data_IF_959329695648
#
_entry.id   IF_959329695648
#
_cell.length_a   1.000
_cell.length_b   1.000
_cell.length_c   1.000
_cell.angle_alpha   90.00
_cell.angle_beta   90.00
_cell.angle_gamma   90.00
#
_symmetry.space_group_name_H-M   'P 1'
#
loop_
_entity.id
_entity.type
_entity.pdbx_description
1 polymer ?
#
# COMPACT_ATOMS: atom_id res chain seq x y z
N UNK A 1 18.87 8.45 -16.49
CA UNK A 1 18.81 6.85 -17.50
C UNK A 1 17.09 7.29 -18.34
N UNK A 2 17.52 6.19 -19.55
CA UNK A 2 16.17 6.39 -20.59
C UNK A 2 15.30 5.59 -20.42
N UNK A 3 13.94 6.14 -20.22
CA UNK A 3 13.21 5.14 -20.26
C UNK A 3 12.17 3.80 -21.19
N UNK A 4 12.99 3.88 -22.37
CA UNK A 4 12.97 3.16 -22.58
C UNK A 4 13.93 1.91 -22.34
N UNK A 5 14.72 2.25 -21.94
CA UNK A 5 16.25 0.74 -21.79
C UNK A 5 15.98 0.74 -20.11
N UNK A 6 14.79 1.48 -19.12
CA UNK A 6 14.57 1.24 -17.97
C UNK A 6 14.16 -0.11 -18.33
N UNK A 7 12.46 0.38 -19.42
CA UNK A 7 11.08 -0.92 -19.31
C UNK A 7 11.87 -1.93 -20.00
N UNK A 8 13.07 -2.02 -20.92
CA UNK A 8 13.65 -3.24 -21.54
C UNK A 8 14.35 -3.95 -20.62
N UNK A 9 15.11 -3.10 -19.56
CA UNK A 9 15.53 -4.39 -18.10
C UNK A 9 14.40 -4.72 -17.72
N UNK A 10 13.04 -4.06 -17.05
CA UNK A 10 12.14 -4.96 -16.52
C UNK A 10 11.46 -6.16 -17.49
N UNK A 11 11.28 -6.01 -18.75
CA UNK A 11 10.73 -6.45 -19.79
C UNK A 11 11.42 -7.85 -19.95
N UNK A 12 12.68 -7.89 -19.79
CA UNK A 12 13.85 -9.30 -19.97
C UNK A 12 14.05 -9.73 -18.57
N UNK A 13 13.61 -9.19 -17.25
CA UNK A 13 14.34 -9.39 -16.30
C UNK A 13 13.23 -9.70 -15.00
N UNK A 14 12.03 -9.29 -15.26
CA UNK A 14 10.91 -9.24 -14.47
C UNK A 14 9.96 -9.81 -14.94
N UNK A 15 8.67 -9.84 -14.26
CA UNK A 15 7.62 -10.91 -14.69
C UNK A 15 6.47 -9.60 -15.43
N UNK A 16 5.88 -10.43 -16.82
CA UNK A 16 4.74 -9.58 -17.16
C UNK A 16 4.11 -8.58 -16.91
N UNK A 17 3.66 -8.71 -15.49
CA UNK A 17 2.98 -7.86 -14.78
C UNK A 17 3.67 -6.94 -14.24
N UNK A 18 5.16 -6.99 -14.18
CA UNK A 18 5.98 -5.79 -13.10
C UNK A 18 6.07 -4.81 -14.61
N UNK A 19 5.99 -5.55 -15.56
CA UNK A 19 6.56 -4.59 -16.71
C UNK A 19 5.45 -3.67 -16.96
N UNK A 20 4.31 -4.54 -17.00
CA UNK A 20 3.07 -3.74 -17.23
C UNK A 20 2.86 -2.43 -16.17
N UNK A 21 2.67 -3.00 -15.16
CA UNK A 21 2.64 -1.64 -14.63
C UNK A 21 3.86 -0.49 -14.77
N UNK A 22 5.11 -0.91 -14.65
CA UNK A 22 5.96 -0.13 -15.10
C UNK A 22 5.76 0.92 -16.33
N UNK A 23 5.06 0.50 -17.29
CA UNK A 23 4.68 1.12 -18.69
C UNK A 23 3.90 1.50 -18.52
N UNK A 24 2.54 1.45 -17.98
CA UNK A 24 1.48 1.91 -17.52
C UNK A 24 1.77 3.21 -16.66
N UNK A 25 2.20 3.26 -15.55
CA UNK A 25 2.87 4.13 -14.35
C UNK A 25 3.72 5.17 -15.20
N UNK A 26 4.99 5.08 -16.37
CA UNK A 26 5.48 5.54 -16.70
C UNK A 26 5.09 6.86 -18.12
N UNK A 27 4.13 5.82 -18.81
CA UNK A 27 3.37 6.50 -19.79
C UNK A 27 2.20 7.76 -19.47
N UNK A 28 1.96 7.56 -18.20
CA UNK A 28 0.74 8.66 -17.73
C UNK A 28 1.53 9.82 -17.52
N UNK A 29 2.81 9.90 -17.22
CA UNK A 29 3.35 11.00 -16.93
C UNK A 29 4.93 11.59 -18.04
N UNK A 30 5.32 10.65 -18.76
CA UNK A 30 6.17 10.96 -19.71
C UNK A 30 6.06 10.24 -20.86
N UNK A 31 7.19 10.99 -22.01
CA UNK A 31 6.92 9.91 -23.05
C UNK A 31 8.20 9.02 -23.37
N UNK A 32 7.90 7.91 -22.74
CA UNK A 32 8.55 6.75 -22.74
C UNK A 32 9.57 6.29 -23.51
N UNK A 33 9.31 6.84 -25.24
CA UNK A 33 10.29 6.71 -25.92
C UNK A 33 11.63 8.08 -25.90
N UNK A 34 10.76 8.75 -25.83
CA UNK A 34 12.13 10.52 -25.93
C UNK A 34 12.63 10.82 -24.41
N UNK A 35 12.12 10.37 -23.13
CA UNK A 35 12.28 11.42 -22.03
C UNK A 35 13.42 10.23 -21.43
N UNK A 36 13.96 11.35 -20.62
CA UNK A 36 14.95 10.57 -19.63
C UNK A 36 14.82 11.03 -18.06
N UNK A 37 14.83 9.94 -17.31
CA UNK A 37 14.66 10.45 -15.75
C UNK A 37 15.93 9.92 -14.93
N UNK A 38 16.28 10.55 -14.09
CA UNK A 38 17.01 10.92 -13.01
C UNK A 38 16.84 9.31 -12.52
N UNK A 39 17.54 8.42 -11.85
CA UNK A 39 17.29 7.06 -10.86
C UNK A 39 16.50 7.53 -9.70
N UNK A 40 16.94 8.53 -9.25
CA UNK A 40 16.56 8.80 -7.61
C UNK A 40 14.97 9.07 -8.07
N UNK A 41 14.61 10.06 -8.75
CA UNK A 41 13.16 10.28 -9.12
C UNK A 41 12.68 9.13 -10.05
N UNK A 42 13.10 8.34 -10.94
CA UNK A 42 12.55 7.19 -10.85
C UNK A 42 12.11 5.92 -9.70
N UNK A 43 13.02 5.71 -8.64
CA UNK A 43 13.01 5.58 -7.26
C UNK A 43 11.68 5.57 -6.71
N UNK A 44 11.99 7.24 -6.28
CA UNK A 44 10.59 7.85 -5.40
C UNK A 44 9.33 7.83 -6.15
N UNK A 45 9.10 7.46 -7.95
CA UNK A 45 8.01 7.11 -8.76
C UNK A 45 7.22 5.77 -8.05
N UNK A 46 8.28 4.93 -7.77
CA UNK A 46 7.81 3.48 -7.35
C UNK A 46 7.91 2.84 -6.36
N UNK A 47 8.60 3.66 -5.53
CA UNK A 47 8.47 2.97 -3.90
C UNK A 47 7.69 4.03 -3.04
N UNK A 48 7.24 5.36 -3.64
CA UNK A 48 6.31 5.91 -2.66
C UNK A 48 4.77 5.39 -2.81
N UNK A 49 4.54 4.55 -1.59
CA UNK A 49 2.98 3.28 -2.19
C UNK A 49 1.85 3.99 -2.33
N UNK A 50 1.91 5.08 -1.71
CA UNK A 50 0.22 6.45 -2.17
C UNK A 50 0.69 6.72 -3.51
N UNK A 51 1.71 6.96 -3.92
CA UNK A 51 1.57 7.62 -5.73
C UNK A 51 1.84 6.20 -6.48
N UNK A 52 2.26 5.42 -6.33
CA UNK A 52 2.20 4.28 -6.63
C UNK A 52 0.97 2.73 -7.12
N UNK A 53 -0.03 3.65 -5.95
CA UNK A 53 -1.20 3.10 -5.73
C UNK A 53 -2.34 3.41 -6.56
N UNK A 54 -2.23 4.86 -6.08
CA UNK A 54 -2.82 6.06 -7.30
C UNK A 54 -2.92 5.69 -8.28
N UNK A 55 -1.43 5.76 -9.15
CA UNK A 55 -1.34 5.34 -10.66
C UNK A 55 -1.66 4.14 -11.46
N UNK A 56 -1.79 3.04 -10.30
CA UNK A 56 -2.09 1.69 -11.10
C UNK A 56 -3.30 1.64 -10.70
N UNK A 57 -4.30 2.31 -9.81
CA UNK A 57 -5.74 2.04 -9.67
C UNK A 57 -6.80 1.44 -11.00
N UNK A 58 -6.38 2.25 -11.85
CA UNK A 58 -7.63 2.09 -13.46
C UNK A 58 -7.20 0.88 -13.95
N UNK A 59 -5.65 0.41 -13.25
CA UNK A 59 -5.45 -0.82 -14.18
C UNK A 59 -5.23 -1.68 -12.97
N UNK A 60 -5.99 -1.76 -12.00
CA UNK A 60 -5.88 -3.11 -10.87
C UNK A 60 -6.74 -4.21 -11.20
N UNK A 61 -7.87 -4.36 -11.75
CA UNK A 61 -8.89 -4.87 -12.52
C UNK A 61 -8.16 -6.00 -13.47
N UNK A 62 -7.59 -5.16 -14.49
CA UNK A 62 -6.65 -5.64 -14.86
C UNK A 62 -5.52 -7.08 -14.47
N UNK A 63 -4.27 -6.27 -13.66
CA UNK A 63 -3.50 -6.95 -12.83
C UNK A 63 -4.22 -8.27 -12.21
N UNK A 64 -5.50 -8.02 -11.60
CA UNK A 64 -5.87 -8.93 -10.82
C UNK A 64 -6.49 -10.01 -11.17
N UNK A 65 -6.98 -9.78 -12.43
CA UNK A 65 -7.85 -10.93 -13.46
C UNK A 65 -7.30 -11.17 -14.84
N UNK A 66 -6.10 -10.62 -15.43
CA UNK A 66 -5.09 -10.97 -16.32
C UNK A 66 -3.59 -11.95 -15.87
N UNK A 67 -3.16 -11.52 -14.80
CA UNK A 67 -1.80 -11.81 -14.44
C UNK A 67 -2.55 -12.44 -12.88
N UNK A 68 -3.30 -12.72 -12.56
CA UNK A 68 -3.90 -13.28 -11.20
C UNK A 68 -2.76 -13.14 -10.13
N UNK A 69 -2.64 -11.78 -10.05
CA UNK A 69 -1.71 -11.01 -8.95
C UNK A 69 -2.08 -9.97 -8.06
N UNK A 70 -1.52 -9.84 -6.48
CA UNK A 70 -2.05 -8.53 -6.23
C UNK A 70 -0.76 -7.75 -6.47
N UNK A 71 -0.95 -5.93 -6.07
CA UNK A 71 -0.51 -5.06 -6.66
C UNK A 71 0.54 -4.87 -5.23
N UNK A 72 0.28 -5.35 -4.08
CA UNK A 72 1.11 -5.58 -3.06
C UNK A 72 2.46 -6.20 -3.58
N UNK A 73 2.37 -7.54 -4.37
CA UNK A 73 3.03 -8.23 -4.74
C UNK A 73 3.89 -8.08 -5.76
N UNK A 74 3.74 -6.98 -6.40
CA UNK A 74 4.17 -5.66 -8.06
C UNK A 74 4.99 -5.32 -6.97
N UNK A 75 4.57 -4.63 -5.91
CA UNK A 75 5.12 -3.02 -5.43
C UNK A 75 6.59 -3.62 -4.68
N UNK A 76 6.59 -4.92 -4.19
CA UNK A 76 7.30 -5.60 -3.17
C UNK A 76 8.40 -5.84 -4.46
N UNK A 77 8.40 -6.02 -5.38
CA UNK A 77 9.23 -6.56 -6.48
C UNK A 77 9.61 -5.26 -7.11
N UNK A 78 8.61 -4.06 -6.94
CA UNK A 78 9.58 -2.58 -7.27
C UNK A 78 10.95 -2.30 -6.58
N UNK A 79 10.58 -2.33 -4.86
CA UNK A 79 11.31 -1.91 -3.92
C UNK A 79 12.51 -3.51 -4.22
N UNK A 80 12.24 -3.90 -4.09
CA UNK A 80 13.43 -4.77 -4.18
C UNK A 80 14.42 -4.29 -5.41
N UNK A 81 13.70 -4.22 -6.49
CA UNK A 81 14.72 -3.49 -8.02
C UNK A 81 15.52 -2.42 -7.35
N UNK A 82 15.21 -1.47 -6.90
CA UNK A 82 16.05 -0.18 -6.25
C UNK A 82 16.69 -0.51 -5.23
N UNK A 83 16.98 -1.71 -4.38
CA UNK A 83 17.27 -1.85 -3.13
C UNK A 83 16.89 -1.65 -1.88
N UNK A 84 15.22 -1.32 -2.16
CA UNK A 84 14.48 -0.32 -0.87
C UNK A 84 13.90 -1.90 0.21
N UNK A 85 13.60 -1.48 0.95
CA UNK A 85 12.64 -2.47 2.04
C UNK A 85 11.54 -2.36 1.70
N UNK A 86 10.21 -3.13 1.21
CA UNK A 86 8.70 -2.74 1.38
C UNK A 86 7.77 -2.33 1.93
N UNK A 87 8.62 -3.23 3.60
CA UNK A 87 7.66 -2.19 4.33
C UNK A 87 8.68 -1.52 5.16
N UNK A 88 8.42 -0.14 3.99
CA UNK A 88 9.06 1.23 4.67
C UNK A 88 8.29 2.32 4.80
N UNK A 89 8.89 3.55 4.90
CA UNK A 89 7.64 4.69 5.09
C UNK A 89 6.82 4.89 4.71
N UNK A 90 6.82 4.60 2.98
CA UNK A 90 5.89 4.71 2.27
C UNK A 90 4.78 3.89 2.78
N UNK A 91 4.46 2.79 3.13
CA UNK A 91 3.73 1.63 3.06
C UNK A 91 3.05 1.84 4.28
N UNK A 92 4.06 2.24 5.47
CA UNK A 92 3.77 2.79 7.03
C UNK A 92 2.55 3.81 6.76
N UNK A 93 3.16 4.86 5.80
CA UNK A 93 2.29 6.25 6.14
C UNK A 93 0.77 5.73 5.66
N UNK A 94 1.21 5.07 4.44
CA UNK A 94 -0.35 4.65 3.65
C UNK A 94 -1.24 3.75 4.54
N UNK A 95 -0.90 3.02 5.42
CA UNK A 95 -1.56 2.12 5.86
C UNK A 95 -1.88 2.83 7.55
N UNK A 96 -1.37 3.53 7.88
CA UNK A 96 -1.64 4.67 8.62
C UNK A 96 -2.85 5.55 8.81
N UNK A 97 -3.11 6.06 7.56
CA UNK A 97 -4.35 7.08 6.96
C UNK A 97 -4.92 5.90 6.88
N UNK A 98 -5.31 5.37 6.65
CA UNK A 98 -6.40 4.07 6.57
C UNK A 98 -6.80 3.81 8.19
N UNK A 99 -6.16 4.06 8.98
CA UNK A 99 -6.66 3.29 10.58
C UNK A 99 -7.08 5.09 11.39
N UNK A 100 -6.42 6.12 11.40
CA UNK A 100 -5.89 7.25 12.37
C UNK A 100 -7.90 7.69 12.00
N UNK A 101 -7.98 8.08 10.75
CA UNK A 101 -9.34 8.59 10.56
C UNK A 101 -10.83 7.68 10.76
N UNK A 102 -10.83 6.76 11.30
CA UNK A 102 -11.90 6.11 11.62
C UNK A 102 -12.67 6.49 12.65
N UNK A 103 -14.25 6.28 12.82
CA UNK A 103 -14.88 7.01 13.86
C UNK A 103 -16.18 5.44 14.71
N UNK A 104 -16.16 5.67 15.40
CA UNK A 104 -16.84 4.62 15.90
C UNK A 104 -18.00 3.69 15.43
N UNK A 105 -18.50 5.20 14.99
CA UNK A 105 -20.53 5.03 14.91
C UNK A 105 -20.47 4.78 13.45
N UNK A 106 -19.31 3.88 12.36
CA UNK A 106 -19.08 3.58 10.89
C UNK A 106 -19.47 2.32 10.92
N UNK A 107 -18.63 1.19 12.43
CA UNK A 107 -18.89 0.43 12.72
C UNK A 107 -20.35 -0.35 13.74
N UNK A 108 -20.55 0.62 14.56
CA UNK A 108 -21.89 0.07 15.47
C UNK A 108 -22.80 0.65 14.70
N UNK A 109 -23.05 1.15 13.46
CA UNK A 109 -24.18 1.75 13.08
C UNK A 109 -24.61 0.36 12.13
N UNK A 110 -23.71 -0.25 11.96
CA UNK A 110 -23.59 -1.91 11.23
C UNK A 110 -25.00 -2.50 11.75
N UNK A 111 -26.15 -2.70 11.28
CA UNK A 111 -27.23 -3.73 11.86
C UNK A 111 -27.05 -5.15 11.70
N UNK A 112 -26.72 -5.44 10.45
CA UNK A 112 -26.14 -6.87 10.62
C UNK A 112 -25.14 -7.02 11.47
N UNK A 113 -25.37 -8.39 11.95
CA UNK A 113 -24.69 -8.35 13.40
C UNK A 113 -22.81 -8.90 12.47
N UNK A 114 -23.58 -9.87 11.74
CA UNK A 114 -22.29 -10.85 11.49
C UNK A 114 -21.11 -10.24 10.48
N UNK A 115 -21.60 -8.84 9.69
CA UNK A 115 -20.95 -7.76 9.05
C UNK A 115 -19.90 -6.81 9.87
N UNK A 116 -21.06 -6.95 10.68
CA UNK A 116 -20.15 -5.73 12.23
C UNK A 116 -19.04 -6.36 12.36
N UNK A 117 -19.15 -7.32 12.71
CA UNK A 117 -17.96 -8.53 13.66
C UNK A 117 -16.95 -8.21 12.74
N UNK A 118 -17.29 -8.80 11.33
CA UNK A 118 -16.37 -9.38 10.07
C UNK A 118 -15.68 -7.26 9.91
N UNK A 119 -16.06 -6.77 9.61
CA UNK A 119 -15.83 -5.53 9.41
C UNK A 119 -14.77 -4.65 10.61
N UNK A 120 -15.43 -4.89 12.02
CA UNK A 120 -14.53 -4.59 12.95
C UNK A 120 -13.24 -5.55 13.48
N UNK A 121 -13.29 -7.03 12.60
CA UNK A 121 -11.79 -7.78 12.80
C UNK A 121 -11.04 -7.02 11.40
N UNK A 122 -11.67 -7.09 10.38
CA UNK A 122 -11.16 -6.37 9.32
C UNK A 122 -10.04 -4.77 9.83
N UNK A 123 -10.98 -4.02 10.90
CA UNK A 123 -9.99 -3.29 11.36
C UNK A 123 -9.34 -3.05 12.23
N UNK A 124 -9.04 -4.15 13.30
CA UNK A 124 -8.19 -5.05 14.32
C UNK A 124 -6.89 -5.54 13.45
N UNK A 125 -6.98 -5.97 12.14
CA UNK A 125 -5.86 -6.88 11.47
C UNK A 125 -5.14 -5.74 10.55
N UNK A 126 -5.91 -4.41 10.43
CA UNK A 126 -5.30 -3.48 9.66
C UNK A 126 -4.52 -3.19 11.14
N UNK A 127 -5.06 -2.31 11.81
CA UNK A 127 -4.47 -2.16 13.32
C UNK A 127 -2.67 -3.21 13.81
N UNK A 128 -3.14 -4.15 13.52
CA UNK A 128 -2.27 -5.40 13.65
C UNK A 128 -0.96 -5.31 12.99
N UNK A 129 -1.31 -4.90 11.62
CA UNK A 129 -0.57 -5.00 10.40
C UNK A 129 0.31 -3.99 10.50
N UNK A 130 -0.26 -2.68 11.37
CA UNK A 130 0.64 -1.86 11.17
C UNK A 130 1.99 -1.66 12.47
N UNK A 131 1.28 -2.07 13.88
CA UNK A 131 2.13 -2.56 14.88
C UNK A 131 2.77 -3.63 14.45
N UNK A 132 2.95 -4.50 13.68
CA UNK A 132 3.35 -5.44 13.29
C UNK A 132 4.97 -5.39 12.14
N UNK A 133 4.63 -4.17 11.53
CA UNK A 133 5.49 -3.54 10.51
C UNK A 133 6.88 -3.73 11.17
N UNK A 134 7.74 -3.86 10.14
CA UNK A 134 9.22 -3.25 10.55
C UNK A 134 10.04 -1.78 10.93
N UNK A 135 9.19 -1.50 9.78
CA UNK A 135 9.84 0.00 10.10
C UNK A 135 8.83 1.33 10.98
N UNK A 136 7.49 0.36 11.79
CA UNK A 136 7.08 0.48 13.03
C UNK A 136 7.77 0.40 14.04
N UNK A 137 8.15 -1.01 14.16
CA UNK A 137 8.99 -1.76 15.15
C UNK A 137 10.30 -1.35 15.40
N UNK A 138 10.81 -0.63 14.36
CA UNK A 138 12.40 -0.03 14.20
C UNK A 138 12.41 1.67 14.56
N UNK A 139 11.09 2.07 14.65
CA UNK A 139 11.06 3.82 14.95
C UNK A 139 9.82 4.11 16.45
N UNK A 140 9.03 3.03 16.85
CA UNK A 140 8.13 2.67 18.11
C UNK A 140 8.29 4.02 18.66
N UNK A 141 9.22 4.68 19.14
CA UNK A 141 9.59 5.63 20.02
C UNK A 141 8.76 6.93 19.99
N UNK A 142 9.10 6.87 18.35
CA UNK A 142 8.49 8.36 18.17
C UNK A 142 6.80 7.85 17.23
N UNK A 143 6.76 6.58 16.87
CA UNK A 143 5.60 6.45 16.13
C UNK A 143 4.48 6.06 16.73
N UNK A 144 4.55 5.47 17.78
CA UNK A 144 3.41 5.15 19.25
C UNK A 144 2.39 5.51 19.54
N UNK A 145 2.68 7.32 19.10
CA UNK A 145 1.63 7.98 19.44
C UNK A 145 0.39 7.89 18.41
N UNK A 146 0.66 8.13 17.50
CA UNK A 146 -0.13 7.96 16.19
C UNK A 146 -0.78 6.94 16.40
N UNK A 147 -0.66 6.01 16.88
CA UNK A 147 -1.28 4.24 17.67
C UNK A 147 -2.63 4.30 18.86
N UNK A 148 -2.24 5.37 19.36
CA UNK A 148 -3.44 4.90 20.53
C UNK A 148 -4.63 5.58 20.68
N UNK A 149 -4.96 6.48 19.41
CA UNK A 149 -6.22 6.85 18.99
C UNK A 149 -7.13 5.47 18.32
N UNK A 150 -6.42 5.44 17.20
CA UNK A 150 -7.00 4.09 16.45
C UNK A 150 -7.18 2.70 17.90
N UNK A 151 -6.19 2.54 18.27
CA UNK A 151 -5.93 1.57 19.37
C UNK A 151 -7.61 1.69 20.08
N UNK A 152 -7.56 3.15 21.23
CA UNK A 152 -9.01 2.73 21.63
C UNK A 152 -10.32 3.32 20.80
N UNK A 153 -9.81 3.33 19.68
CA UNK A 153 -11.47 4.01 19.23
C UNK A 153 -11.91 1.84 18.64
N UNK A 154 -10.56 1.03 18.51
CA UNK A 154 -11.08 -0.27 18.31
C UNK A 154 -11.69 -0.94 19.78
N UNK A 155 -10.91 -0.47 20.97
CA UNK A 155 -11.29 -0.43 22.40
C UNK A 155 -13.06 -0.20 22.62
N UNK A 156 -13.12 0.87 21.99
CA UNK A 156 -14.67 1.51 22.28
C UNK A 156 -15.61 0.59 21.51
N UNK A 157 -15.15 0.21 20.09
CA UNK A 157 -15.97 -0.24 18.83
C UNK A 157 -16.39 -1.77 19.69
N UNK A 158 -15.46 -2.39 20.02
CA UNK A 158 -15.78 -3.97 20.74
C UNK A 158 -16.39 -3.99 21.75
N UNK A 159 -16.03 -2.69 22.67
CA UNK A 159 -16.92 -2.92 23.91
C UNK A 159 -18.26 -2.57 23.83
N UNK A 160 -18.74 -1.75 22.99
CA UNK A 160 -19.94 -1.59 22.48
C UNK A 160 -20.75 -2.54 21.10
N UNK A 161 -20.04 -3.33 20.73
CA UNK A 161 -20.80 -4.44 19.85
C UNK A 161 -20.63 -5.19 20.94
N UNK A 162 -19.96 -5.64 22.28
CA UNK A 162 -20.31 -6.84 22.82
C UNK A 162 -19.37 -8.38 22.47
N UNK A 163 -18.04 -7.54 22.00
CA UNK A 163 -17.04 -8.06 21.10
C UNK A 163 -16.09 -8.36 22.30
N UNK A 164 -15.21 -9.49 22.96
CA UNK A 164 -14.23 -9.50 23.55
C UNK A 164 -13.24 -10.21 23.26
#
# INVERSE_FOLDING_TARGET
MKLSDFLANIKNNQNEVVYYCCNHLLSKKYDVNNDSVDEDILKELFINYNNFTKALNDSAGIIYKKYETELDNVYKTMCNLFDEEYDNVYLFNYRLARIVNQEPRQFLDIEDKDTQETVIQKFEDKISTVLESKYYKENQDKLSQDLIIPQKTLEVIKSAAGIY
#
